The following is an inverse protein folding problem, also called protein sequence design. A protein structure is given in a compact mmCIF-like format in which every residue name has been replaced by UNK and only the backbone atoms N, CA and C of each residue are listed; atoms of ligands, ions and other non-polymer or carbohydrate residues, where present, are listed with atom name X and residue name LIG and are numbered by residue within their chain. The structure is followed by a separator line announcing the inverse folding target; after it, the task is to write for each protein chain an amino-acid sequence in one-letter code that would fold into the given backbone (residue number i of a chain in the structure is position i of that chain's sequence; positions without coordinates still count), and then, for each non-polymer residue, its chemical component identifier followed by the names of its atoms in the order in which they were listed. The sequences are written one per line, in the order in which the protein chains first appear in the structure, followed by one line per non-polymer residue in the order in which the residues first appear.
data_IF_516904663478
#
_entry.id   IF_516904663478
#
_cell.length_a   1.000
_cell.length_b   1.000
_cell.length_c   1.000
_cell.angle_alpha   90.00
_cell.angle_beta   90.00
_cell.angle_gamma   90.00
#
_symmetry.space_group_name_H-M   'P 1'
#
loop_
_entity.id
_entity.type
_entity.pdbx_description
1 polymer ?
#
# COMPACT_ATOMS: atom_id res chain seq x y z
N UNK A 1 2.25 30.85 -11.32
CA UNK A 1 1.64 30.28 -11.96
C UNK A 1 1.86 28.55 -11.85
N UNK A 2 0.32 28.10 -11.34
CA UNK A 2 0.49 26.60 -10.65
C UNK A 2 0.78 25.68 -11.92
N UNK A 3 1.83 24.70 -12.05
CA UNK A 3 1.82 23.78 -12.97
C UNK A 3 0.45 23.15 -12.33
N UNK A 4 -0.30 22.62 -13.37
CA UNK A 4 -1.46 21.97 -13.85
C UNK A 4 -0.94 20.56 -14.15
N UNK A 5 -0.47 19.40 -13.14
CA UNK A 5 -0.27 18.35 -13.65
C UNK A 5 -1.36 17.88 -15.08
N UNK A 6 -0.73 18.29 -16.25
CA UNK A 6 -2.02 17.95 -17.31
C UNK A 6 -1.10 16.28 -17.45
N UNK A 7 -2.24 15.20 -17.62
CA UNK A 7 -1.75 14.03 -17.53
C UNK A 7 -2.12 13.90 -18.96
N UNK A 8 -0.78 13.00 -20.17
CA UNK A 8 -0.85 13.25 -21.43
C UNK A 8 -2.07 11.99 -21.57
N UNK A 9 -2.34 11.13 -20.95
CA UNK A 9 -3.39 9.84 -21.17
C UNK A 9 -4.78 10.00 -20.66
N UNK A 10 -6.13 10.31 -20.95
CA UNK A 10 -7.17 10.63 -20.23
C UNK A 10 -7.59 8.98 -19.15
N UNK A 11 -6.48 7.83 -19.43
CA UNK A 11 -6.38 6.80 -18.81
C UNK A 11 -5.54 6.85 -17.93
N UNK A 12 -4.89 7.53 -17.72
CA UNK A 12 -3.58 7.34 -16.57
C UNK A 12 -4.13 7.48 -15.17
N UNK A 13 -3.75 6.93 -14.16
CA UNK A 13 -4.20 6.97 -12.80
C UNK A 13 -2.96 7.88 -11.92
N UNK A 14 -3.46 9.38 -11.72
CA UNK A 14 -2.94 9.89 -10.92
C UNK A 14 -2.64 9.15 -9.33
N UNK A 15 -1.74 8.70 -8.37
CA UNK A 15 -1.54 8.17 -7.19
C UNK A 15 -0.81 9.09 -6.08
N UNK A 16 -1.06 9.30 -5.02
CA UNK A 16 -0.67 10.18 -4.03
C UNK A 16 0.75 9.64 -3.72
N UNK A 17 2.18 9.75 -3.49
CA UNK A 17 2.90 9.92 -3.18
C UNK A 17 2.78 9.40 -1.59
N UNK A 18 3.15 8.45 -0.49
CA UNK A 18 2.86 8.80 0.67
C UNK A 18 4.09 9.79 1.40
N UNK A 19 5.20 9.87 0.90
CA UNK A 19 6.39 10.18 1.75
C UNK A 19 7.48 9.14 1.99
N UNK A 20 6.90 7.65 1.89
CA UNK A 20 7.42 6.65 2.64
C UNK A 20 7.97 5.39 1.71
N UNK A 21 9.00 5.09 1.91
CA UNK A 21 9.79 3.92 1.00
C UNK A 21 9.54 2.63 1.67
N UNK A 22 9.48 1.30 0.72
CA UNK A 22 9.60 -0.31 1.40
C UNK A 22 10.59 -0.69 1.68
N UNK A 23 11.37 -1.25 2.06
CA UNK A 23 12.21 -2.31 2.54
C UNK A 23 13.35 -2.21 1.03
N UNK A 24 12.80 -2.62 0.17
CA UNK A 24 13.67 -2.44 -1.40
C UNK A 24 13.79 -1.08 -1.35
N UNK A 25 13.60 0.13 -1.14
CA UNK A 25 13.33 1.31 -1.05
C UNK A 25 12.63 1.72 -2.33
N UNK A 26 11.37 1.06 -2.80
CA UNK A 26 10.36 1.76 -3.89
C UNK A 26 9.74 2.72 -2.75
N UNK A 27 9.16 3.81 -3.43
CA UNK A 27 8.29 4.62 -3.34
C UNK A 27 6.81 3.72 -2.99
N UNK A 28 6.13 4.20 -2.00
CA UNK A 28 4.70 3.72 -1.31
C UNK A 28 3.89 4.68 -1.94
N UNK A 29 2.81 4.34 -2.69
CA UNK A 29 1.69 5.32 -3.21
C UNK A 29 0.36 5.07 -2.33
N UNK A 30 -0.56 5.88 -2.51
CA UNK A 30 -2.08 5.21 -2.34
C UNK A 30 -2.49 4.16 -3.52
N UNK A 31 -2.79 3.46 -2.98
CA UNK A 31 -3.57 2.27 -4.01
C UNK A 31 -2.67 0.86 -3.72
N UNK A 32 -1.20 0.94 -3.23
CA UNK A 32 -0.41 -0.05 -2.90
C UNK A 32 -1.18 -0.72 -2.50
N UNK A 33 -0.08 -2.43 -2.55
CA UNK A 33 -0.61 -3.61 -1.92
C UNK A 33 0.90 -3.58 -1.26
N UNK A 34 0.39 -3.61 0.03
CA UNK A 34 1.98 -4.23 0.92
C UNK A 34 1.98 -5.48 1.32
N UNK A 35 2.77 -6.27 1.75
CA UNK A 35 2.81 -7.62 2.06
C UNK A 35 4.31 -7.24 3.10
N UNK A 36 3.48 -7.66 4.29
CA UNK A 36 4.68 -7.97 5.43
C UNK A 36 5.35 -9.29 5.82
N UNK A 37 6.45 -9.45 6.15
CA UNK A 37 7.69 -11.00 5.89
C UNK A 37 8.08 -10.65 6.77
N UNK A 38 7.21 -11.14 8.22
CA UNK A 38 7.58 -11.88 9.92
C UNK A 38 9.12 -13.17 9.44
N UNK A 39 9.09 -13.50 8.47
CA UNK A 39 9.92 -14.91 8.19
C UNK A 39 9.90 -14.97 6.76
N UNK A 40 11.53 -15.08 6.11
CA UNK A 40 11.80 -15.33 4.87
C UNK A 40 11.44 -16.29 4.56
N UNK A 41 11.04 -17.45 5.43
CA UNK A 41 10.71 -18.52 4.75
C UNK A 41 9.00 -18.76 4.42
N UNK A 42 8.42 -17.69 4.57
CA UNK A 42 6.66 -17.46 4.72
C UNK A 42 6.19 -16.81 3.69
N UNK A 43 5.72 -17.15 2.25
CA UNK A 43 5.35 -16.15 1.45
C UNK A 43 4.96 -14.92 1.76
N UNK A 44 3.22 -14.73 2.59
CA UNK A 44 3.47 -13.35 3.69
C UNK A 44 2.64 -13.62 4.47
N UNK A 45 2.67 -12.73 5.81
CA UNK A 45 1.58 -12.81 6.71
C UNK A 45 0.23 -12.55 6.64
N UNK A 46 0.84 -11.52 6.16
CA UNK A 46 -0.38 -10.81 5.59
C UNK A 46 -0.37 -9.47 4.30
N UNK A 47 -1.28 -9.21 4.21
CA UNK A 47 -1.44 -8.40 2.81
C UNK A 47 -2.47 -7.14 3.16
N UNK A 48 -2.11 -6.00 2.98
CA UNK A 48 -3.01 -4.73 3.04
C UNK A 48 -2.59 -3.71 1.89
N UNK A 49 -3.73 -2.82 1.77
CA UNK A 49 -4.14 -1.98 0.71
C UNK A 49 -3.54 -0.47 1.25
N UNK A 50 -2.66 0.35 1.12
CA UNK A 50 -2.57 1.56 1.19
C UNK A 50 -3.91 2.76 0.40
N UNK A 51 -4.21 3.30 1.66
CA UNK A 51 -5.36 4.37 1.33
C UNK A 51 -5.30 5.73 2.22
N UNK A 52 -5.98 7.04 1.50
CA UNK A 52 -6.03 8.02 1.97
C UNK A 52 -7.27 8.01 3.27
N UNK A 53 -7.21 8.10 4.38
CA UNK A 53 -8.45 8.46 5.52
C UNK A 53 -8.41 9.69 6.03
N UNK A 54 -9.33 10.54 6.32
CA UNK A 54 -9.42 11.49 7.11
C UNK A 54 -8.10 12.54 6.87
N UNK A 55 -7.08 12.56 7.46
CA UNK A 55 -6.28 13.48 7.15
C UNK A 55 -4.73 12.68 6.94
N UNK A 56 -4.55 11.21 6.44
CA UNK A 56 -3.23 10.26 6.17
C UNK A 56 -3.29 9.49 5.82
N UNK A 57 -2.67 8.41 5.21
CA UNK A 57 -2.58 7.35 4.74
C UNK A 57 -2.64 6.40 6.55
N UNK A 58 -3.24 5.03 5.46
CA UNK A 58 -3.68 3.96 6.66
C UNK A 58 -3.46 2.75 5.44
N UNK A 59 -2.82 2.02 6.44
CA UNK A 59 -3.19 0.15 5.80
C UNK A 59 -4.31 -0.27 6.13
N UNK A 60 -5.38 -0.65 5.10
CA UNK A 60 -6.71 -1.29 5.35
C UNK A 60 -6.14 -3.10 5.12
N UNK A 61 -6.45 -4.14 5.93
CA UNK A 61 -6.16 -5.31 5.95
C UNK A 61 -6.60 -6.08 4.95
N UNK A 62 -6.59 -6.90 3.88
CA UNK A 62 -7.44 -7.86 3.25
C UNK A 62 -8.73 -8.77 3.87
N UNK A 63 -7.75 -9.63 5.44
CA UNK A 63 -8.77 -10.55 6.57
C UNK A 63 -9.65 -10.36 6.90
N UNK A 64 -9.53 -9.79 7.67
CA UNK A 64 -10.19 -8.88 8.90
C UNK A 64 -10.85 -7.86 8.44
N UNK A 65 -12.54 -8.19 8.73
CA UNK A 65 -13.40 -6.92 8.35
C UNK A 65 -13.54 -6.10 9.72
N UNK A 66 -12.62 -6.22 10.97
CA UNK A 66 -13.12 -5.62 12.11
C UNK A 66 -11.76 -5.09 12.16
N UNK A 67 -11.03 -5.13 11.68
CA UNK A 67 -9.64 -4.33 12.82
C UNK A 67 -10.12 -2.74 11.87
N UNK A 68 -9.63 -1.63 13.03
CA UNK A 68 -9.49 -0.31 12.12
C UNK A 68 -7.99 -0.59 11.63
N UNK A 69 -8.36 0.30 10.52
CA UNK A 69 -6.54 0.09 9.65
C UNK A 69 -6.21 1.01 10.81
N UNK A 70 -4.75 0.58 10.44
CA UNK A 70 -3.71 1.48 10.77
C UNK A 70 -2.87 2.71 10.06
N UNK A 71 -2.69 3.74 11.11
CA UNK A 71 -1.85 4.67 9.97
C UNK A 71 -0.66 3.97 9.73
N UNK A 72 -0.23 4.04 8.15
CA UNK A 72 0.67 4.00 7.55
C UNK A 72 1.90 4.22 8.01
N UNK A 73 2.73 5.30 8.77
CA UNK A 73 3.56 5.97 9.58
C UNK A 73 4.01 5.03 10.68
N UNK A 74 2.76 4.38 11.71
CA UNK A 74 2.91 3.66 12.61
C UNK A 74 3.07 2.21 11.93
N UNK A 75 2.46 1.74 10.62
CA UNK A 75 2.87 0.32 10.58
C UNK A 75 4.31 -0.28 10.29
N UNK A 76 5.00 1.34 9.29
CA UNK A 76 6.33 1.39 8.88
C UNK A 76 7.70 1.50 9.74
N UNK A 77 7.02 2.12 11.04
CA UNK A 77 7.88 2.23 12.36
C UNK A 77 8.17 1.47 12.92
N UNK A 78 6.63 0.48 12.55
CA UNK A 78 7.65 -1.03 13.49
C UNK A 78 7.98 -1.63 13.36
N UNK A 79 8.11 -1.93 11.98
CA UNK A 79 9.06 -2.82 10.99
C UNK A 79 9.43 -2.57 9.30
N UNK A 80 9.94 -1.62 9.71
CA UNK A 80 10.32 -0.78 7.88
C UNK A 80 11.06 -2.06 6.99
N UNK A 81 12.05 -3.15 7.71
CA UNK A 81 12.56 -4.01 7.16
C UNK A 81 12.16 -5.17 6.38
N UNK A 82 10.87 -5.52 7.21
CA UNK A 82 9.78 -6.25 6.50
C UNK A 82 8.92 -6.07 5.54
N UNK A 83 8.06 -4.85 5.24
CA UNK A 83 7.29 -4.80 4.48
C UNK A 83 7.81 -4.34 3.26
N UNK A 84 6.73 -4.63 2.01
CA UNK A 84 7.28 -4.60 0.55
C UNK A 84 5.97 -4.37 -0.51
N UNK A 85 6.26 -3.74 -1.01
CA UNK A 85 4.83 -3.02 -2.24
C UNK A 85 5.37 -4.30 -2.92
N UNK A 86 4.22 -5.34 -3.07
CA UNK A 86 4.12 -6.40 -3.97
C UNK A 86 2.94 -5.82 -5.39
N UNK A 87 1.89 -5.09 -5.35
CA UNK A 87 1.19 -4.90 -6.32
C UNK A 87 0.46 -3.33 -6.18
N UNK A 88 -0.48 -2.86 -7.17
CA UNK A 88 -1.57 -2.27 -6.57
C UNK A 88 -2.80 -2.73 -7.08
N UNK A 89 -4.09 -1.47 -6.58
CA UNK A 89 -5.07 -2.13 -7.17
C UNK A 89 -5.46 -1.57 -8.73
N UNK A 90 -4.96 -1.46 -9.02
CA UNK A 90 -5.21 -1.29 -10.54
C UNK A 90 -4.81 -2.82 -11.52
N UNK A 91 -3.25 -3.17 -11.29
CA UNK A 91 -2.61 -4.22 -11.90
C UNK A 91 -2.54 -5.51 -11.16
N UNK A 92 -3.58 -5.18 -10.05
CA UNK A 92 -2.83 -6.65 -9.31
C UNK A 92 -4.38 -6.59 -8.43
N UNK A 93 -5.63 -6.41 -9.27
CA UNK A 93 -6.88 -6.16 -7.81
C UNK A 93 -6.97 -8.21 -7.34
N UNK A 94 -6.30 -8.95 -7.91
CA UNK A 94 -6.30 -10.21 -7.78
C UNK A 94 -5.94 -10.69 -6.24
N UNK A 95 -4.70 -9.77 -5.59
CA UNK A 95 -3.92 -9.72 -4.23
C UNK A 95 -4.90 -9.51 -3.03
N UNK A 96 -5.56 -9.13 -3.59
CA UNK A 96 -6.87 -8.41 -2.23
C UNK A 96 -7.90 -9.92 -1.87
N UNK A 97 -7.96 -10.47 -2.93
CA UNK A 97 -8.76 -11.86 -2.80
C UNK A 97 -8.51 -13.16 -2.19
N UNK A 98 -9.53 -13.17 -1.52
CA UNK A 98 -9.60 -14.50 -0.38
C UNK A 98 -9.66 -15.98 -1.80
N UNK A 99 -9.05 -16.60 -1.76
CA UNK A 99 -9.65 -17.94 -2.17
C UNK A 99 -10.08 -18.34 -1.05
N UNK A 100 -11.43 -18.82 -1.63
CA UNK A 100 -12.44 -19.30 -0.45
C UNK A 100 -12.15 -20.82 -0.80
#
# INVERSE_FOLDING_TARGET
MSDIFQLDNPDDVLEQFTGLKDRNGKDIYEGDILAWHSNIYRKHDWVGLVLYRGAGFAVQESDKSYSSPEWLDCACRKDANIIEVIGNVHDNPELLEVEK
#
